data_IF_138042459078
#
_entry.id   IF_138042459078
#
_cell.length_a   1.000
_cell.length_b   1.000
_cell.length_c   1.000
_cell.angle_alpha   90.00
_cell.angle_beta   90.00
_cell.angle_gamma   90.00
#
_symmetry.space_group_name_H-M   'P 1'
#
loop_
_entity.id
_entity.type
_entity.pdbx_description
1 polymer ?
#
# COMPACT_ATOMS: atom_id res chain seq x y z
N UNK A 1 -17.72 -0.10 -2.22
CA UNK A 1 -16.66 0.48 -2.41
C UNK A 1 -15.46 0.62 -1.51
N UNK A 2 -14.47 0.12 -1.91
CA UNK A 2 -13.51 -0.26 -1.06
C UNK A 2 -12.05 0.05 -1.83
N UNK A 3 -11.49 1.11 -1.03
CA UNK A 3 -10.35 1.46 -1.63
C UNK A 3 -8.75 0.84 -1.12
N UNK A 4 -7.65 1.09 -1.82
CA UNK A 4 -6.46 0.66 -1.65
C UNK A 4 -5.60 1.69 -1.56
N UNK A 5 -4.78 2.10 -1.01
CA UNK A 5 -3.86 2.75 -1.05
C UNK A 5 -2.71 1.82 -1.20
N UNK A 6 -1.81 2.02 -2.10
CA UNK A 6 -0.54 0.87 -2.22
C UNK A 6 0.22 2.23 -2.23
N UNK A 7 1.34 1.94 -1.25
CA UNK A 7 2.55 2.79 -0.62
C UNK A 7 3.45 1.82 -1.04
N UNK A 8 4.79 2.22 -1.85
CA UNK A 8 6.03 1.49 -2.10
C UNK A 8 6.96 2.74 -1.62
N UNK A 9 7.77 2.44 -0.60
CA UNK A 9 8.66 3.51 -0.58
C UNK A 9 10.35 3.36 -0.98
N UNK A 10 10.64 4.26 -1.41
CA UNK A 10 11.95 4.65 -1.81
C UNK A 10 13.23 5.05 -0.87
N UNK A 11 14.10 4.30 -1.09
CA UNK A 11 15.06 4.78 0.10
C UNK A 11 16.02 5.90 -0.69
N UNK A 12 17.03 6.14 -0.33
CA UNK A 12 18.04 7.40 -0.77
C UNK A 12 17.39 7.64 -2.24
N UNK A 13 18.36 7.09 -2.49
CA UNK A 13 18.26 6.90 -4.21
C UNK A 13 17.22 6.22 -5.21
N UNK A 14 15.97 5.60 -4.79
CA UNK A 14 14.93 5.24 -5.19
C UNK A 14 13.93 6.19 -4.67
N UNK A 15 12.46 6.03 -5.78
CA UNK A 15 11.55 7.12 -5.73
C UNK A 15 10.38 5.97 -4.96
N UNK A 16 9.49 7.15 -4.07
CA UNK A 16 8.62 6.73 -3.45
C UNK A 16 7.54 6.35 -4.55
N UNK A 17 6.36 5.85 -4.57
CA UNK A 17 5.25 5.51 -5.22
C UNK A 17 3.99 5.17 -4.30
N UNK A 18 3.01 6.20 -4.70
CA UNK A 18 1.69 6.19 -3.95
C UNK A 18 0.41 5.77 -5.04
N UNK A 19 -0.34 4.93 -5.07
CA UNK A 19 -1.27 4.24 -5.84
C UNK A 19 -2.16 4.17 -4.89
N UNK A 20 -3.56 4.74 -5.14
CA UNK A 20 -4.91 4.40 -4.63
C UNK A 20 -5.78 3.46 -5.98
N UNK A 21 -6.36 2.46 -5.60
CA UNK A 21 -7.28 1.58 -6.33
C UNK A 21 -8.20 1.67 -6.32
N UNK A 22 -9.38 1.43 -6.93
CA UNK A 22 -10.92 1.29 -6.27
C UNK A 22 -10.90 -0.23 -6.81
N UNK A 23 -11.75 -1.11 -5.92
CA UNK A 23 -11.95 -2.34 -5.98
C UNK A 23 -13.45 -2.33 -6.34
N UNK A 24 -13.50 -2.91 -7.78
CA UNK A 24 -15.24 -3.32 -7.77
C UNK A 24 -15.47 -4.61 -7.94
N UNK A 25 -16.27 -4.70 -7.14
CA UNK A 25 -16.91 -5.90 -6.90
C UNK A 25 -18.39 -6.11 -7.57
N UNK A 26 -19.00 -7.17 -8.21
CA UNK A 26 -20.07 -7.28 -8.65
C UNK A 26 -20.75 -8.42 -8.04
N UNK A 27 -22.06 -8.02 -7.66
CA UNK A 27 -22.56 -8.94 -6.58
C UNK A 27 -23.74 -9.57 -7.33
N UNK A 28 -23.83 -9.28 -8.15
CA UNK A 28 -24.96 -9.88 -9.37
C UNK A 28 -24.24 -10.38 -10.98
N UNK A 29 -23.30 -10.55 -11.34
CA UNK A 29 -22.67 -10.89 -12.58
C UNK A 29 -21.22 -11.88 -11.83
N UNK A 30 -20.90 -12.85 -12.33
CA UNK A 30 -19.94 -13.75 -11.99
C UNK A 30 -19.29 -13.03 -12.75
N UNK A 31 -18.07 -11.86 -12.48
CA UNK A 31 -17.10 -11.45 -12.75
C UNK A 31 -16.33 -11.30 -12.17
N UNK A 32 -14.96 -11.56 -12.08
CA UNK A 32 -13.43 -11.04 -11.57
C UNK A 32 -13.38 -9.59 -10.79
N UNK A 33 -13.43 -9.43 -9.48
CA UNK A 33 -13.27 -8.19 -9.17
C UNK A 33 -12.29 -7.14 -10.07
N UNK A 34 -12.82 -6.11 -10.38
CA UNK A 34 -11.92 -4.89 -11.14
C UNK A 34 -11.20 -3.81 -10.61
N UNK A 35 -10.17 -3.81 -10.80
CA UNK A 35 -9.10 -2.83 -9.77
C UNK A 35 -8.84 -1.88 -10.76
N UNK A 36 -9.22 -0.30 -10.48
CA UNK A 36 -9.47 0.64 -11.25
C UNK A 36 -8.07 1.27 -10.31
N UNK A 37 -7.05 2.06 -10.94
CA UNK A 37 -6.13 2.58 -10.52
C UNK A 37 -6.92 4.14 -10.33
N UNK A 38 -7.10 4.77 -9.74
CA UNK A 38 -7.55 6.36 -9.29
C UNK A 38 -6.71 7.47 -8.90
N UNK A 39 -5.77 7.05 -8.36
CA UNK A 39 -4.16 7.95 -8.56
C UNK A 39 -3.17 7.22 -8.44
N UNK A 40 -2.28 8.10 -9.12
CA UNK A 40 -0.97 7.41 -8.97
C UNK A 40 0.59 8.95 -9.08
N UNK A 41 1.09 9.17 -8.06
CA UNK A 41 1.43 10.17 -7.47
C UNK A 41 3.40 9.87 -6.94
N UNK A 42 3.96 10.71 -7.70
CA UNK A 42 6.11 9.79 -7.10
C UNK A 42 6.14 11.58 -6.99
N UNK A 43 6.31 11.12 -5.54
CA UNK A 43 6.89 12.80 -4.74
C UNK A 43 8.44 12.50 -5.45
N UNK A 44 8.48 13.85 -5.18
CA UNK A 44 10.03 14.30 -5.90
C UNK A 44 11.26 13.01 -5.16
N UNK A 45 12.51 12.98 -5.32
CA UNK A 45 13.54 12.40 -4.80
C UNK A 45 14.20 12.90 -4.01
N UNK A 46 14.01 12.01 -2.95
CA UNK A 46 14.82 13.05 -1.26
C UNK A 46 13.86 13.57 -0.83
N UNK A 47 12.37 13.54 -1.23
CA UNK A 47 11.38 14.05 -0.06
C UNK A 47 11.32 13.10 1.23
N UNK A 48 11.65 13.92 2.40
CA UNK A 48 10.89 13.16 3.94
C UNK A 48 10.22 12.23 3.74
N UNK A 49 10.91 11.05 4.88
CA UNK A 49 9.60 10.23 5.19
C UNK A 49 8.52 11.16 6.28
N UNK A 50 8.52 12.05 7.12
CA UNK A 50 7.54 13.02 7.48
C UNK A 50 6.40 13.73 6.74
N UNK A 51 7.19 13.99 5.23
CA UNK A 51 6.46 14.62 3.95
C UNK A 51 5.34 13.92 3.43
N UNK A 52 6.17 12.49 3.28
CA UNK A 52 5.53 11.53 2.86
C UNK A 52 4.15 10.87 3.93
N UNK A 53 4.51 10.60 5.00
CA UNK A 53 3.56 9.85 6.00
C UNK A 53 2.02 11.38 5.72
N UNK A 54 2.87 12.66 5.92
CA UNK A 54 1.71 13.76 5.65
C UNK A 54 0.88 13.70 4.29
N UNK A 55 1.64 13.44 3.54
CA UNK A 55 1.07 13.17 1.91
C UNK A 55 0.23 12.13 2.11
N UNK A 56 0.31 10.82 2.21
CA UNK A 56 -0.37 9.68 2.65
C UNK A 56 -1.56 10.05 3.31
N UNK A 57 -1.72 10.37 4.63
CA UNK A 57 -2.51 10.81 5.62
C UNK A 57 -3.83 12.01 4.57
N UNK A 58 -3.09 12.95 4.07
CA UNK A 58 -4.31 13.73 3.07
C UNK A 58 -4.70 12.83 2.53
N UNK A 59 -4.09 12.21 1.28
CA UNK A 59 -5.19 11.39 0.32
C UNK A 59 -6.38 10.45 1.29
N UNK A 60 -5.29 9.83 2.11
CA UNK A 60 -6.18 8.48 3.07
C UNK A 60 -7.58 9.14 3.46
N UNK A 61 -7.53 10.67 4.23
CA UNK A 61 -8.45 11.04 5.23
C UNK A 61 -9.38 12.01 4.24
N UNK A 62 -8.84 12.03 2.66
CA UNK A 62 -9.83 12.74 1.85
C UNK A 62 -11.59 11.90 2.02
N UNK A 63 -12.25 13.12 1.41
CA UNK A 63 -14.30 12.81 1.58
C UNK A 63 -14.34 11.54 1.43
N UNK A 64 -13.51 11.23 -0.21
CA UNK A 64 -13.65 10.46 -0.84
C UNK A 64 -13.19 8.46 -0.64
N UNK A 65 -12.52 8.91 0.21
CA UNK A 65 -11.57 7.29 0.68
C UNK A 65 -11.61 7.65 2.22
N UNK A 66 -12.34 8.25 2.82
CA UNK A 66 -12.21 8.54 4.40
C UNK A 66 -13.34 7.01 4.92
N UNK A 67 -12.75 5.83 5.57
CA UNK A 67 -13.63 5.07 5.62
C UNK A 67 -14.16 4.33 5.44
N UNK A 68 -13.10 4.13 4.29
CA UNK A 68 -13.59 2.93 2.82
C UNK A 68 -12.36 2.36 2.44
N UNK A 69 -11.19 2.98 3.03
CA UNK A 69 -9.41 2.30 2.60
C UNK A 69 -9.07 1.77 3.39
N UNK A 70 -7.81 1.16 2.80
CA UNK A 70 -6.59 -0.17 3.70
C UNK A 70 -5.35 0.91 3.26
N UNK A 71 -4.42 0.99 4.03
CA UNK A 71 -3.54 1.47 3.89
C UNK A 71 -2.67 -0.33 3.41
N UNK A 72 -1.76 -0.37 2.41
CA UNK A 72 -0.78 -1.30 2.22
C UNK A 72 0.46 -0.45 1.72
N UNK A 73 1.75 -1.13 2.73
CA UNK A 73 2.85 -0.61 2.79
C UNK A 73 3.97 -1.70 2.29
N UNK A 74 4.84 -1.45 1.42
CA UNK A 74 5.71 -2.28 1.34
C UNK A 74 6.77 -2.10 2.41
N UNK A 75 7.34 -2.56 3.60
CA UNK A 75 8.48 -2.51 4.73
C UNK A 75 9.42 -2.72 3.91
N UNK A 76 9.27 -3.52 2.98
CA UNK A 76 11.10 -3.75 2.38
C UNK A 76 12.33 -2.89 2.22
N UNK A 77 13.36 -3.05 2.65
CA UNK A 77 14.25 -2.08 2.27
C UNK A 77 14.05 -0.76 3.18
N UNK A 78 13.01 -0.15 3.23
CA UNK A 78 12.86 0.99 4.26
C UNK A 78 12.27 0.89 5.64
N UNK A 79 12.00 -0.26 6.25
CA UNK A 79 12.32 -0.78 7.34
C UNK A 79 11.07 -0.35 8.36
N UNK A 80 11.25 -0.57 9.70
CA UNK A 80 10.20 -0.44 10.60
C UNK A 80 9.66 0.24 10.77
N UNK A 81 10.50 1.73 11.33
CA UNK A 81 10.18 2.88 11.06
C UNK A 81 9.50 4.05 10.20
N UNK A 82 9.33 3.94 9.33
CA UNK A 82 8.66 4.50 8.47
C UNK A 82 6.68 4.05 8.79
N UNK A 83 6.88 2.32 8.61
CA UNK A 83 5.81 2.01 9.16
C UNK A 83 5.45 2.36 10.47
N UNK A 84 5.91 2.50 11.58
CA UNK A 84 5.61 2.83 12.65
C UNK A 84 4.91 4.38 12.51
N UNK A 85 5.88 5.25 11.81
CA UNK A 85 5.54 6.59 11.32
C UNK A 85 3.93 6.87 11.19
N UNK A 86 3.46 5.69 9.95
CA UNK A 86 2.20 5.77 9.50
C UNK A 86 1.29 5.49 10.51
N UNK A 87 1.46 4.61 11.47
CA UNK A 87 0.46 3.46 12.84
C UNK A 87 0.39 5.07 13.42
N UNK A 88 1.28 5.40 14.00
CA UNK A 88 1.17 6.70 14.64
C UNK A 88 0.62 8.09 14.40
N UNK A 89 0.76 7.73 13.03
CA UNK A 89 -0.21 9.18 12.49
C UNK A 89 -1.49 8.53 12.11
N UNK A 90 -2.08 7.59 12.68
CA UNK A 90 -3.61 7.30 13.00
C UNK A 90 -3.55 6.36 11.38
N UNK A 91 -3.39 5.86 10.27
CA UNK A 91 -3.69 5.25 9.84
C UNK A 91 -4.05 4.23 9.03
N UNK A 92 -5.09 3.76 10.07
CA UNK A 92 -6.08 2.88 10.11
C UNK A 92 -7.11 2.49 9.17
N UNK A 93 -7.31 1.04 8.64
CA UNK A 93 -6.85 0.08 8.56
C UNK A 93 -5.13 0.25 7.40
N UNK A 94 -3.83 -0.63 8.46
CA UNK A 94 -2.53 -0.73 7.89
C UNK A 94 -2.23 -1.85 7.99
N UNK A 95 -1.71 -2.21 6.87
CA UNK A 95 -0.87 -4.40 5.98
C UNK A 95 0.52 -3.55 6.06
N UNK A 96 1.23 -4.16 6.68
CA UNK A 96 2.43 -4.05 6.03
C UNK A 96 2.87 -5.37 5.74
N UNK A 97 3.58 -5.14 4.58
CA UNK A 97 4.34 -6.68 3.37
C UNK A 97 5.72 -6.51 3.54
N UNK A 98 6.11 -7.35 3.82
CA UNK A 98 7.46 -7.71 3.67
C UNK A 98 7.60 -8.98 3.00
N UNK A 99 8.24 -8.42 1.45
CA UNK A 99 8.66 -8.96 0.38
C UNK A 99 9.64 -10.40 0.61
N UNK A 100 9.50 -11.52 0.33
CA UNK A 100 10.56 -12.13 1.26
C UNK A 100 11.08 -13.33 -0.15
N UNK A 101 12.16 -13.62 -0.27
CA UNK A 101 12.40 -15.05 -1.53
C UNK A 101 11.70 -16.30 -0.93
N UNK A 102 11.09 -16.82 0.29
CA UNK A 102 10.64 -17.59 0.37
C UNK A 102 9.16 -18.06 -0.16
N UNK A 103 8.74 -19.48 -0.02
CA UNK A 103 7.91 -19.63 -1.02
C UNK A 103 6.54 -19.75 -0.54
N UNK A 104 6.22 -19.54 0.89
CA UNK A 104 4.65 -19.36 1.59
C UNK A 104 5.18 -18.25 2.19
N UNK A 105 3.67 -17.57 2.17
CA UNK A 105 2.80 -16.26 2.50
C UNK A 105 2.32 -16.70 4.45
N UNK A 106 3.61 -15.93 4.97
CA UNK A 106 3.13 -15.63 6.50
C UNK A 106 2.52 -14.68 7.07
N UNK A 107 1.90 -14.81 7.76
CA UNK A 107 1.69 -13.97 8.89
C UNK A 107 1.58 -13.70 10.37
N UNK A 108 2.15 -12.65 10.81
CA UNK A 108 2.88 -11.96 12.12
C UNK A 108 2.16 -10.75 12.75
N UNK A 109 2.22 -9.94 13.72
CA UNK A 109 1.76 -8.96 14.62
C UNK A 109 1.73 -7.69 13.27
N UNK A 110 3.11 -7.66 13.04
CA UNK A 110 3.06 -6.66 11.96
C UNK A 110 2.47 -7.09 10.49
N UNK A 111 2.44 -7.50 10.18
CA UNK A 111 1.89 -7.60 8.84
C UNK A 111 1.91 -9.26 8.25
N UNK A 112 2.26 -9.33 6.43
CA UNK A 112 2.12 -10.34 5.96
C UNK A 112 4.01 -10.48 5.39
N UNK A 113 4.71 -11.72 5.62
CA UNK A 113 5.84 -11.92 4.69
C UNK A 113 4.65 -12.73 3.77
N UNK A 114 5.38 -11.87 2.08
CA UNK A 114 4.56 -12.26 1.20
C UNK A 114 6.02 -13.19 0.06
N UNK A 115 6.07 -13.84 -0.71
CA UNK A 115 7.39 -14.59 -1.92
C UNK A 115 7.01 -13.32 -2.83
N UNK A 116 8.25 -12.95 -3.58
CA UNK A 116 8.31 -12.36 -4.19
C UNK A 116 7.73 -12.70 -5.62
N UNK A 117 7.41 -14.31 -5.83
CA UNK A 117 7.19 -14.93 -7.07
C UNK A 117 5.35 -14.34 -7.11
N UNK A 118 4.88 -14.69 -5.56
CA UNK A 118 3.09 -14.82 -5.33
C UNK A 118 2.99 -13.13 -6.25
N UNK A 119 3.93 -11.94 -5.87
CA UNK A 119 3.40 -10.58 -6.20
C UNK A 119 3.29 -10.49 -7.63
N UNK A 120 4.41 -11.09 -8.04
CA UNK A 120 4.82 -10.89 -9.67
C UNK A 120 3.83 -11.91 -10.61
N UNK A 121 3.39 -12.71 -9.86
CA UNK A 121 2.97 -14.24 -10.74
C UNK A 121 1.27 -12.94 -10.67
N UNK A 122 0.91 -12.53 -9.80
CA UNK A 122 -0.52 -11.98 -9.52
C UNK A 122 -0.54 -10.61 -10.36
N UNK A 123 0.23 -9.97 -10.88
CA UNK A 123 0.89 -8.86 -11.14
C UNK A 123 0.87 -9.02 -13.13
N UNK A 124 0.89 -10.34 -13.25
CA UNK A 124 1.00 -10.67 -15.18
C UNK A 124 -0.02 -11.10 -15.18
N UNK A 125 -0.90 -10.13 -16.32
CA UNK A 125 -2.05 -10.02 -16.97
C UNK A 125 -1.69 -10.83 -18.42
#
# INVERSE_FOLDING_TARGET
MMFIIGLDLGQAQDYTAIVVVEKKEYMYEPKPAEYHVRHIERPPLGTPYPDIVERVKTIFTSPQLKGKTTLVVDKTGVGSPVVDMLKRAGLNPLVAITITGGNTVNKDDDGYHVPKRDLVTNLQV
#
